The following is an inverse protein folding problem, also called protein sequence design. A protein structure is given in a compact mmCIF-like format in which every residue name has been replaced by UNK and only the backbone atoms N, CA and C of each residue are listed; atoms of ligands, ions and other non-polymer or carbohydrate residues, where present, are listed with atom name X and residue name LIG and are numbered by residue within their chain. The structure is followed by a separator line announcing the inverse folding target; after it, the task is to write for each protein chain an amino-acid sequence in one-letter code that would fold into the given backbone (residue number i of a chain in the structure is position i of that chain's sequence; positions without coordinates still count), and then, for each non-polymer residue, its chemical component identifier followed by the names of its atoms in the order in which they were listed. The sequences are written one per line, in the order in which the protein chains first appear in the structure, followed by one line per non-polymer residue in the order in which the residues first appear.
data_IF_053775907068
#
_entry.id   IF_053775907068
#
_cell.length_a   1.000
_cell.length_b   1.000
_cell.length_c   1.000
_cell.angle_alpha   90.00
_cell.angle_beta   90.00
_cell.angle_gamma   90.00
#
_symmetry.space_group_name_H-M   'P 1'
#
loop_
_entity.id
_entity.type
_entity.pdbx_description
1 polymer ?
#
# COMPACT_ATOMS: atom_id res chain seq x y z
N UNK A 1 79.02 44.86 -5.32
CA UNK A 1 78.29 44.77 -6.44
C UNK A 1 78.08 43.20 -6.64
N UNK A 2 77.14 42.96 -7.48
CA UNK A 2 75.84 42.21 -8.05
C UNK A 2 76.25 41.87 -9.60
N UNK A 3 76.26 40.66 -9.91
CA UNK A 3 76.41 40.18 -11.30
C UNK A 3 74.74 39.66 -12.05
N UNK A 4 74.32 40.26 -12.76
CA UNK A 4 73.37 39.44 -13.58
C UNK A 4 74.41 39.13 -15.08
N UNK A 5 75.10 37.86 -15.09
CA UNK A 5 75.41 37.95 -16.35
C UNK A 5 74.35 37.16 -17.58
N UNK A 6 73.33 36.95 -17.16
CA UNK A 6 72.21 36.75 -18.41
C UNK A 6 71.75 38.03 -18.99
N UNK A 7 71.71 39.44 -18.41
CA UNK A 7 70.96 40.53 -18.82
C UNK A 7 72.03 41.34 -19.04
N UNK A 8 73.67 40.82 -19.07
CA UNK A 8 74.27 41.61 -19.25
C UNK A 8 74.21 43.30 -17.92
N UNK A 9 73.81 43.16 -17.15
CA UNK A 9 73.62 44.06 -15.42
C UNK A 9 74.26 43.89 -14.50
N UNK A 10 74.89 45.01 -13.81
CA UNK A 10 75.68 44.82 -12.76
C UNK A 10 74.80 45.57 -12.10
N UNK A 11 74.68 45.46 -10.56
CA UNK A 11 74.12 46.19 -9.74
C UNK A 11 74.92 46.69 -8.22
N UNK A 12 74.84 47.61 -8.23
CA UNK A 12 75.73 48.40 -7.03
C UNK A 12 74.87 49.39 -6.15
N UNK A 13 75.17 49.66 -4.80
CA UNK A 13 74.45 50.04 -3.76
C UNK A 13 75.72 51.26 -3.23
N UNK A 14 75.35 52.58 -3.14
CA UNK A 14 76.15 53.30 -2.50
C UNK A 14 76.17 53.67 -0.93
N UNK A 15 76.56 54.15 0.08
CA UNK A 15 76.55 53.74 1.22
C UNK A 15 75.58 54.41 1.75
N UNK A 16 74.60 55.80 0.80
CA UNK A 16 73.36 56.49 1.09
C UNK A 16 71.94 55.89 0.29
N UNK A 17 72.13 54.31 0.20
CA UNK A 17 71.25 53.62 0.34
C UNK A 17 70.61 53.84 -1.88
N UNK A 18 71.39 54.56 -2.73
CA UNK A 18 71.18 54.69 -4.28
C UNK A 18 71.59 53.15 -4.43
N UNK A 19 70.85 52.50 -5.46
CA UNK A 19 71.00 51.37 -6.31
C UNK A 19 71.11 51.98 -7.06
N UNK A 20 72.34 51.79 -7.87
CA UNK A 20 72.85 51.91 -9.56
C UNK A 20 72.41 50.06 -10.29
N UNK A 21 71.94 50.51 -11.21
CA UNK A 21 72.12 49.58 -12.76
C UNK A 21 73.50 50.14 -13.53
N UNK A 22 74.05 49.00 -13.96
CA UNK A 22 75.16 49.67 -14.98
C UNK A 22 74.78 48.66 -16.14
N UNK A 23 74.38 48.94 -17.31
CA UNK A 23 74.79 47.79 -18.61
C UNK A 23 76.31 47.49 -18.80
N UNK A 24 76.94 46.19 -18.71
CA UNK A 24 77.81 45.83 -18.63
C UNK A 24 78.87 45.87 -20.02
N UNK A 25 78.23 46.08 -20.93
CA UNK A 25 78.63 46.35 -22.20
C UNK A 25 78.81 47.76 -22.51
N UNK A 26 78.12 48.30 -22.10
CA UNK A 26 78.40 49.91 -22.38
C UNK A 26 78.59 50.64 -21.56
N UNK A 27 79.38 50.13 -19.87
CA UNK A 27 79.70 51.15 -18.72
C UNK A 27 78.65 52.18 -18.60
N UNK A 28 77.25 52.12 -18.85
CA UNK A 28 76.30 53.16 -18.72
C UNK A 28 75.75 53.29 -17.65
N UNK A 29 75.75 53.74 -16.74
CA UNK A 29 75.47 53.71 -15.34
C UNK A 29 73.68 54.79 -15.02
N UNK A 30 72.90 54.09 -14.11
CA UNK A 30 71.84 54.87 -14.25
C UNK A 30 71.02 54.33 -12.47
N UNK A 31 70.33 55.49 -12.12
CA UNK A 31 69.70 55.54 -10.88
C UNK A 31 69.01 54.37 -10.93
N UNK A 32 68.92 52.95 -9.99
CA UNK A 32 67.40 51.87 -10.19
C UNK A 32 66.43 52.16 -8.84
N UNK A 33 67.30 52.04 -7.70
CA UNK A 33 66.26 52.80 -6.81
C UNK A 33 66.94 53.11 -5.19
N UNK A 34 65.96 53.98 -4.42
CA UNK A 34 67.06 54.79 -3.33
C UNK A 34 65.98 53.68 -2.67
N UNK A 35 67.00 53.61 -1.60
CA UNK A 35 66.35 52.78 -0.40
C UNK A 35 66.68 54.41 1.04
N UNK A 36 67.14 55.08 1.04
CA UNK A 36 67.12 56.41 2.08
C UNK A 36 67.71 55.77 3.69
N UNK A 37 68.48 54.66 3.47
CA UNK A 37 69.26 53.64 4.38
C UNK A 37 70.58 53.96 3.79
N UNK A 38 70.95 53.88 5.07
CA UNK A 38 72.43 53.12 4.86
C UNK A 38 72.90 52.02 4.67
N UNK A 39 73.21 51.59 4.27
CA UNK A 39 73.50 50.28 3.36
C UNK A 39 74.80 49.47 3.36
N UNK A 40 74.95 48.74 4.29
CA UNK A 40 76.25 47.91 4.29
C UNK A 40 76.30 46.22 3.87
N UNK A 41 75.21 45.78 3.59
CA UNK A 41 74.95 44.06 2.60
C UNK A 41 74.88 44.23 1.53
N UNK A 42 75.86 43.47 0.49
CA UNK A 42 75.59 43.03 -0.33
C UNK A 42 74.31 42.72 -1.14
N UNK A 43 74.31 43.01 -2.34
CA UNK A 43 72.93 42.62 -2.71
C UNK A 43 73.03 41.14 -3.53
N UNK A 44 72.01 40.43 -3.37
CA UNK A 44 71.72 39.62 -4.36
C UNK A 44 70.54 39.49 -5.02
N UNK A 45 70.96 38.55 -6.22
CA UNK A 45 69.95 38.44 -7.62
C UNK A 45 69.23 37.33 -7.57
N UNK A 46 67.80 37.50 -7.61
CA UNK A 46 67.31 36.30 -7.56
C UNK A 46 67.11 35.78 -8.90
N UNK A 47 66.85 34.37 -9.67
CA UNK A 47 66.91 33.78 -10.75
C UNK A 47 65.89 35.35 -11.95
N UNK A 48 64.63 35.75 -11.74
CA UNK A 48 63.93 36.55 -12.59
C UNK A 48 64.23 38.07 -12.29
N UNK A 49 65.62 38.08 -11.83
CA UNK A 49 65.84 39.38 -11.23
C UNK A 49 65.97 40.52 -10.55
N UNK A 50 65.23 40.00 -9.60
CA UNK A 50 64.52 40.53 -8.42
C UNK A 50 66.03 40.81 -7.03
N UNK A 51 65.77 42.19 -7.08
CA UNK A 51 67.12 42.29 -5.97
C UNK A 51 66.92 41.76 -4.30
N UNK A 52 67.32 41.59 -4.08
CA UNK A 52 67.72 41.34 -2.37
C UNK A 52 68.55 41.85 -1.37
N UNK A 53 68.29 42.81 -0.48
CA UNK A 53 69.59 43.54 0.28
C UNK A 53 68.97 43.79 1.63
N UNK A 54 69.47 44.07 2.41
CA UNK A 54 69.48 44.82 3.95
C UNK A 54 70.35 46.04 3.67
N UNK A 55 69.40 47.29 4.75
CA UNK A 55 70.46 48.00 5.20
C UNK A 55 70.71 48.06 6.73
N UNK A 56 71.12 49.30 7.53
CA UNK A 56 71.77 49.35 8.24
C UNK A 56 70.98 49.63 9.45
N UNK A 57 69.40 49.80 9.49
CA UNK A 57 68.16 50.14 10.27
C UNK A 57 67.58 48.59 10.64
N UNK A 58 68.20 47.29 9.57
CA UNK A 58 67.39 46.16 9.59
C UNK A 58 66.05 46.08 8.51
N UNK A 59 66.61 46.88 7.62
CA UNK A 59 65.00 46.31 6.82
C UNK A 59 65.44 45.75 5.43
N UNK A 60 64.94 44.02 5.68
CA UNK A 60 65.50 43.91 4.44
C UNK A 60 64.66 44.44 3.32
N UNK A 61 65.20 44.47 1.87
CA UNK A 61 64.16 45.24 0.54
C UNK A 61 64.50 43.75 -0.59
N UNK A 62 63.28 43.78 -1.09
CA UNK A 62 63.22 43.30 -2.02
C UNK A 62 62.83 44.24 -3.34
N UNK A 63 63.67 44.46 -4.52
CA UNK A 63 63.32 44.80 -4.97
C UNK A 63 63.49 44.45 -6.85
N UNK A 64 61.67 45.12 -7.47
CA UNK A 64 61.63 44.36 -8.99
C UNK A 64 63.06 44.52 -9.95
N UNK A 65 62.98 43.49 -10.84
CA UNK A 65 63.88 43.76 -11.77
C UNK A 65 63.22 45.17 -12.78
N UNK A 66 61.95 45.82 -12.58
CA UNK A 66 61.84 46.85 -13.17
C UNK A 66 61.60 48.18 -12.06
N UNK A 67 63.00 47.75 -11.33
CA UNK A 67 63.06 49.24 -10.25
C UNK A 67 62.51 49.08 -9.16
N UNK A 68 60.94 48.81 -8.92
CA UNK A 68 60.09 48.87 -7.92
C UNK A 68 59.97 48.22 -6.45
N UNK A 69 59.39 48.93 -5.50
CA UNK A 69 59.73 47.91 -4.32
C UNK A 69 58.67 46.73 -4.35
N UNK A 70 58.56 45.87 -4.52
CA UNK A 70 57.96 44.43 -4.14
C UNK A 70 57.65 44.21 -2.45
N UNK A 71 58.54 44.24 -1.67
CA UNK A 71 57.81 44.09 -0.51
C UNK A 71 60.00 44.38 0.21
N UNK A 72 58.95 44.63 1.96
CA UNK A 72 60.53 45.13 2.71
C UNK A 72 59.94 44.08 4.34
N UNK A 73 60.88 43.84 4.92
CA UNK A 73 60.60 43.75 6.30
C UNK A 73 61.62 43.60 7.36
N UNK A 74 61.01 44.17 8.64
CA UNK A 74 62.22 45.01 9.19
C UNK A 74 62.48 44.07 10.31
N UNK A 75 63.35 43.38 10.45
CA UNK A 75 63.93 42.65 11.66
C UNK A 75 64.62 43.48 12.72
N UNK A 76 64.58 44.53 13.32
CA UNK A 76 64.98 45.38 14.55
C UNK A 76 66.22 45.28 14.46
N UNK A 77 67.60 44.65 13.74
CA UNK A 77 68.99 44.91 13.76
C UNK A 77 69.54 44.99 12.35
N UNK A 78 70.79 45.97 12.57
CA UNK A 78 71.66 45.79 10.76
C UNK A 78 71.36 44.37 10.37
N UNK A 79 71.30 44.56 8.97
CA UNK A 79 71.95 43.49 7.96
C UNK A 79 73.09 43.89 7.07
N UNK A 80 73.93 43.30 7.67
CA UNK A 80 75.52 43.55 7.06
C UNK A 80 76.33 42.27 6.25
N UNK A 81 75.49 41.20 6.45
CA UNK A 81 75.55 40.14 4.76
C UNK A 81 74.88 40.55 3.90
N UNK A 82 74.99 40.03 2.99
CA UNK A 82 74.73 39.60 1.42
C UNK A 82 73.55 38.24 1.69
N UNK A 83 72.43 38.25 1.48
CA UNK A 83 71.43 37.28 1.70
C UNK A 83 71.37 36.63 1.02
N UNK A 84 71.17 34.94 1.47
CA UNK A 84 71.17 34.06 0.26
C UNK A 84 70.16 33.21 -0.10
N UNK A 85 70.29 32.07 -0.76
CA UNK A 85 68.71 31.71 -0.96
C UNK A 85 68.86 30.58 -1.65
N UNK A 86 68.62 29.78 -1.04
CA UNK A 86 68.64 27.85 -1.62
C UNK A 86 67.77 27.70 -2.65
N UNK A 87 67.79 26.11 -3.13
CA UNK A 87 67.10 25.96 -4.18
C UNK A 87 65.40 25.89 -3.97
N UNK A 88 65.17 25.70 -2.87
CA UNK A 88 63.34 25.91 -2.71
C UNK A 88 62.63 27.00 -2.28
N UNK A 89 63.80 28.83 -2.76
CA UNK A 89 63.60 29.70 -2.46
C UNK A 89 63.28 30.01 -1.03
N UNK A 90 63.98 29.53 -0.24
CA UNK A 90 64.14 30.20 1.06
C UNK A 90 65.14 31.29 1.19
N UNK A 91 64.99 32.37 1.74
CA UNK A 91 66.01 32.85 1.89
C UNK A 91 66.89 33.33 3.47
N UNK A 92 67.83 33.28 3.48
CA UNK A 92 68.92 33.07 4.68
C UNK A 92 69.23 34.87 4.75
N UNK A 93 68.80 35.51 5.79
CA UNK A 93 69.56 36.73 6.50
C UNK A 93 69.95 36.86 7.73
N UNK A 94 71.59 36.99 8.06
CA UNK A 94 72.05 37.27 8.97
C UNK A 94 71.81 39.05 9.12
N UNK A 95 71.03 39.14 10.56
CA UNK A 95 71.56 40.15 11.04
C UNK A 95 72.72 40.36 12.16
N UNK A 96 73.06 41.58 12.51
CA UNK A 96 74.22 41.24 13.49
C UNK A 96 74.09 41.14 15.20
N UNK A 97 72.63 40.59 15.14
CA UNK A 97 72.35 40.29 16.46
C UNK A 97 71.93 38.43 16.13
N UNK A 98 71.08 38.14 14.96
CA UNK A 98 70.41 36.78 14.63
C UNK A 98 70.43 36.27 13.28
N UNK A 99 69.91 35.38 13.49
CA UNK A 99 70.06 34.84 11.85
C UNK A 99 68.28 34.54 11.53
N UNK A 100 67.63 34.77 10.58
CA UNK A 100 66.33 34.11 10.04
C UNK A 100 66.33 33.62 8.62
N UNK A 101 65.48 32.85 8.44
CA UNK A 101 65.07 32.22 7.25
C UNK A 101 64.16 32.49 7.17
N UNK A 102 63.47 33.02 5.58
CA UNK A 102 61.91 33.50 4.92
C UNK A 102 61.85 31.99 4.66
N UNK A 103 61.10 31.48 4.94
CA UNK A 103 60.61 30.49 3.53
C UNK A 103 58.88 30.92 3.42
N UNK A 104 58.60 30.64 1.62
CA UNK A 104 57.49 30.99 1.03
C UNK A 104 56.51 29.33 1.52
N UNK A 105 55.39 30.19 2.10
CA UNK A 105 54.38 29.32 2.33
C UNK A 105 53.55 28.22 1.33
N UNK A 106 53.37 27.05 1.59
CA UNK A 106 53.07 25.91 0.82
C UNK A 106 51.14 26.24 0.42
N UNK A 107 51.00 26.11 -0.90
CA UNK A 107 49.49 25.84 -0.78
C UNK A 107 49.01 24.43 -0.03
N UNK A 108 47.86 25.00 0.70
CA UNK A 108 46.77 24.21 1.89
C UNK A 108 45.17 23.18 0.84
N UNK A 109 45.55 23.23 -0.25
CA UNK A 109 44.33 22.68 -0.76
C UNK A 109 43.35 21.89 0.26
N UNK A 110 42.24 22.98 0.63
CA UNK A 110 41.60 22.24 1.42
C UNK A 110 40.39 21.36 0.27
N UNK A 111 40.04 20.20 0.85
CA UNK A 111 39.13 19.30 0.48
C UNK A 111 38.17 18.98 1.80
N UNK A 112 36.68 19.04 0.95
CA UNK A 112 35.12 19.04 2.39
C UNK A 112 34.66 17.22 1.63
N UNK A 113 34.45 16.93 2.52
CA UNK A 113 33.65 15.35 2.53
C UNK A 113 32.13 15.17 3.44
N UNK A 114 31.05 15.82 2.76
CA UNK A 114 29.58 15.23 3.67
C UNK A 114 28.87 14.42 2.64
N UNK A 115 28.09 13.33 3.24
CA UNK A 115 27.44 12.80 2.47
C UNK A 115 25.71 13.36 3.10
N UNK A 116 24.43 13.05 2.11
CA UNK A 116 23.33 13.16 2.64
C UNK A 116 22.76 12.39 3.71
N UNK A 117 21.63 12.91 4.33
CA UNK A 117 21.32 12.25 5.77
C UNK A 117 19.78 12.17 5.44
N UNK A 118 19.53 11.44 6.37
CA UNK A 118 17.75 12.05 6.83
C UNK A 118 17.46 12.51 8.07
N UNK A 119 16.17 12.85 8.60
CA UNK A 119 16.05 13.97 10.02
C UNK A 119 15.64 12.96 10.56
N UNK A 120 17.04 13.24 11.50
CA UNK A 120 17.29 12.63 12.74
C UNK A 120 18.45 11.57 13.05
N UNK A 121 19.37 12.02 11.79
CA UNK A 121 20.43 11.57 11.69
C UNK A 121 21.54 12.34 12.00
N UNK A 122 23.22 12.00 12.10
CA UNK A 122 23.89 13.35 12.29
C UNK A 122 24.66 13.45 10.86
N UNK A 123 25.08 14.82 10.96
CA UNK A 123 25.66 15.03 9.53
C UNK A 123 27.09 15.09 10.39
N UNK A 124 28.01 14.15 9.17
CA UNK A 124 29.77 14.37 9.78
C UNK A 124 30.11 15.02 8.31
N UNK A 125 30.54 16.24 8.73
CA UNK A 125 31.64 16.99 8.04
C UNK A 125 32.86 16.95 7.93
N UNK A 126 33.74 16.50 7.18
CA UNK A 126 34.92 15.98 6.97
C UNK A 126 36.02 17.23 6.15
N UNK A 127 36.92 18.38 6.67
CA UNK A 127 37.74 18.78 6.11
C UNK A 127 39.36 18.35 6.11
N UNK A 128 39.46 17.90 4.87
CA UNK A 128 41.06 17.45 4.86
C UNK A 128 41.93 17.96 4.17
N UNK A 129 42.97 18.75 5.15
CA UNK A 129 43.92 19.38 4.81
C UNK A 129 45.65 18.91 4.23
N UNK A 130 46.61 19.52 4.29
CA UNK A 130 47.54 18.63 4.42
C UNK A 130 48.20 18.09 5.59
N UNK A 131 48.77 16.65 5.85
CA UNK A 131 49.54 15.91 7.01
C UNK A 131 49.75 16.96 8.49
N UNK A 132 50.61 17.95 7.88
CA UNK A 132 51.41 18.45 8.98
C UNK A 132 50.46 20.03 8.85
N UNK A 133 49.26 20.46 8.59
CA UNK A 133 48.57 21.75 9.03
C UNK A 133 48.44 21.49 9.89
N UNK A 134 48.53 22.82 11.02
CA UNK A 134 47.96 23.13 12.20
C UNK A 134 46.89 23.87 12.57
N UNK A 135 46.49 24.18 13.71
CA UNK A 135 45.76 24.93 13.96
C UNK A 135 44.20 24.92 13.82
N UNK A 136 43.14 25.79 13.66
CA UNK A 136 41.76 24.93 13.42
C UNK A 136 41.08 25.62 12.10
N UNK A 137 40.41 25.17 11.62
CA UNK A 137 38.91 25.15 11.04
C UNK A 137 38.16 25.49 10.94
N UNK A 138 37.15 26.91 10.69
CA UNK A 138 35.96 27.49 10.36
C UNK A 138 35.19 26.77 9.20
N UNK A 139 33.87 25.47 10.09
CA UNK A 139 32.97 25.49 9.19
C UNK A 139 31.67 26.64 9.64
N UNK A 140 31.32 27.09 8.07
CA UNK A 140 30.06 27.65 8.30
C UNK A 140 28.84 26.63 7.34
N UNK A 141 27.89 26.13 8.40
CA UNK A 141 26.85 25.52 8.10
C UNK A 141 25.64 26.58 8.30
N UNK A 142 24.63 26.68 6.88
CA UNK A 142 23.42 27.89 6.86
C UNK A 142 23.82 28.96 7.94
N UNK A 143 25.11 29.75 7.25
CA UNK A 143 25.53 30.50 8.61
C UNK A 143 25.75 30.72 9.88
N UNK A 144 25.57 29.58 10.46
CA UNK A 144 26.30 29.16 11.25
C UNK A 144 27.65 28.89 11.46
N UNK A 145 28.40 29.11 12.53
CA UNK A 145 30.33 28.90 12.57
C UNK A 145 30.17 27.81 13.45
N UNK A 146 31.34 27.00 13.35
CA UNK A 146 31.81 26.12 14.06
C UNK A 146 33.50 25.94 13.90
N UNK A 147 34.01 26.00 14.94
CA UNK A 147 35.28 26.27 15.08
C UNK A 147 35.94 24.92 15.40
N UNK A 148 36.79 24.15 14.69
CA UNK A 148 37.28 22.52 15.08
C UNK A 148 38.99 22.63 14.86
N UNK A 149 39.71 21.88 15.73
CA UNK A 149 40.88 22.00 15.49
C UNK A 149 40.96 20.85 14.35
N UNK A 150 42.48 21.12 13.36
CA UNK A 150 43.25 20.20 13.18
C UNK A 150 44.02 19.03 13.71
N UNK A 151 43.34 17.45 13.67
CA UNK A 151 44.14 16.72 14.09
C UNK A 151 44.22 15.61 12.93
N UNK A 152 45.86 15.74 12.51
CA UNK A 152 46.74 15.16 11.65
C UNK A 152 45.98 15.30 10.31
N UNK A 153 46.30 16.47 9.90
CA UNK A 153 45.38 16.75 8.65
C UNK A 153 44.54 16.61 8.16
N UNK A 154 43.12 16.31 9.53
CA UNK A 154 42.00 16.22 9.07
C UNK A 154 40.83 17.40 10.47
N UNK A 155 39.62 17.56 10.03
CA UNK A 155 39.36 18.23 11.43
C UNK A 155 37.43 17.80 10.59
N UNK A 156 37.04 17.23 11.81
CA UNK A 156 35.45 16.72 11.81
C UNK A 156 34.68 17.25 12.63
N UNK A 157 33.68 17.94 12.12
CA UNK A 157 31.97 18.60 12.42
C UNK A 157 31.40 17.52 12.32
N UNK A 158 30.42 17.11 13.74
CA UNK A 158 29.30 16.63 13.36
C UNK A 158 28.38 17.41 14.05
N UNK A 159 27.04 17.66 13.27
CA UNK A 159 25.73 18.52 13.38
C UNK A 159 24.75 17.87 13.58
N UNK A 160 23.62 18.18 15.10
CA UNK A 160 22.87 17.32 15.04
C UNK A 160 21.67 18.09 15.14
N UNK A 161 20.16 17.49 14.85
CA UNK A 161 18.90 18.11 14.97
C UNK A 161 18.72 18.96 13.55
N UNK A 162 19.10 18.37 12.43
CA UNK A 162 18.80 19.18 10.99
C UNK A 162 17.16 18.99 10.97
N UNK A 163 16.83 19.72 10.56
CA UNK A 163 15.40 19.91 10.00
C UNK A 163 15.39 19.05 7.70
N UNK A 164 14.82 18.94 7.55
CA UNK A 164 14.55 18.83 5.98
C UNK A 164 15.03 19.50 5.55
N UNK A 165 15.79 19.66 4.26
CA UNK A 165 16.34 20.93 3.62
C UNK A 165 17.27 20.37 3.05
N UNK A 166 18.20 21.69 2.12
CA UNK A 166 19.48 22.04 1.64
C UNK A 166 20.26 22.81 2.68
N UNK A 167 21.44 21.88 2.85
CA UNK A 167 22.38 22.88 3.61
C UNK A 167 23.60 22.88 2.77
N UNK A 168 24.22 24.85 2.89
CA UNK A 168 25.79 24.88 2.15
C UNK A 168 26.61 24.96 3.31
N UNK A 169 28.01 24.51 2.90
CA UNK A 169 28.54 24.33 3.95
C UNK A 169 29.96 24.77 3.06
N UNK A 170 30.39 25.99 3.93
CA UNK A 170 31.65 26.77 3.37
C UNK A 170 32.67 26.25 4.61
N UNK A 171 34.02 26.11 4.55
CA UNK A 171 35.39 25.85 5.34
C UNK A 171 36.36 26.04 4.71
N UNK A 172 36.92 27.04 5.78
CA UNK A 172 37.72 28.37 6.08
C UNK A 172 39.66 27.84 6.85
N UNK A 173 40.11 27.47 5.98
CA UNK A 173 41.51 27.23 6.88
C UNK A 173 42.17 28.49 6.57
N UNK A 174 42.87 29.85 7.91
CA UNK A 174 42.98 30.78 7.83
C UNK A 174 44.60 30.87 7.88
N UNK A 175 45.49 29.55 7.24
CA UNK A 175 46.46 29.11 7.12
C UNK A 175 47.38 28.91 8.89
N UNK A 176 48.87 28.84 8.50
CA UNK A 176 49.51 28.55 9.51
C UNK A 176 50.67 28.73 9.01
N UNK A 177 52.11 28.50 9.97
CA UNK A 177 53.37 28.91 9.74
C UNK A 177 53.69 28.30 8.35
N UNK A 178 53.34 27.40 7.81
CA UNK A 178 53.67 26.53 6.96
C UNK A 178 52.41 26.53 5.64
N UNK A 179 51.63 26.89 5.57
CA UNK A 179 50.79 27.16 4.20
C UNK A 179 49.71 28.08 4.55
N UNK A 180 49.51 28.20 3.28
CA UNK A 180 48.55 29.83 2.88
C UNK A 180 47.20 29.65 3.45
N UNK A 181 46.53 30.42 3.23
CA UNK A 181 45.10 30.18 3.74
C UNK A 181 44.15 29.68 2.32
N UNK A 182 43.46 29.10 2.78
CA UNK A 182 42.37 28.44 1.58
C UNK A 182 40.92 28.11 2.56
N UNK A 183 40.24 27.69 1.26
CA UNK A 183 38.18 27.98 1.48
C UNK A 183 37.86 26.43 0.24
N UNK A 184 37.25 26.25 0.75
CA UNK A 184 36.12 24.81 0.01
C UNK A 184 34.76 25.03 0.89
N UNK A 185 33.39 24.69 -0.26
CA UNK A 185 32.54 24.69 -0.20
C UNK A 185 31.77 23.27 -0.72
N UNK A 186 30.86 22.69 -0.07
CA UNK A 186 30.09 21.55 -0.28
C UNK A 186 28.66 21.93 0.00
N UNK A 187 27.65 20.94 -0.48
CA UNK A 187 26.55 20.81 0.10
C UNK A 187 25.66 19.73 0.41
N UNK A 188 24.90 19.42 1.16
CA UNK A 188 24.14 18.04 1.52
C UNK A 188 22.47 18.25 1.81
N UNK A 189 22.16 17.15 1.51
CA UNK A 189 20.92 17.57 1.70
C UNK A 189 20.56 16.26 2.97
N UNK A 190 19.10 17.21 3.44
CA UNK A 190 18.36 16.50 4.76
C UNK A 190 17.82 15.71 4.26
N UNK A 191 17.07 14.61 3.95
CA UNK A 191 15.64 14.63 3.50
C UNK A 191 14.83 13.83 4.88
N UNK A 192 13.06 14.33 4.38
CA UNK A 192 12.48 13.18 5.64
C UNK A 192 12.23 11.75 5.28
N UNK A 193 12.25 10.79 6.24
CA UNK A 193 12.19 9.66 6.33
C UNK A 193 10.79 9.15 5.40
N UNK A 194 10.69 8.00 4.86
CA UNK A 194 9.63 7.46 4.10
C UNK A 194 8.34 7.14 5.17
N UNK A 195 7.35 7.30 4.99
CA UNK A 195 6.34 6.86 5.87
C UNK A 195 5.89 5.38 5.90
N UNK A 196 6.22 4.62 4.76
CA UNK A 196 5.77 3.40 5.11
C UNK A 196 4.48 2.60 5.43
N UNK A 197 3.52 3.23 4.87
CA UNK A 197 2.13 3.22 5.56
C UNK A 197 1.43 1.88 5.21
N UNK A 198 0.66 1.08 6.35
CA UNK A 198 -0.03 -0.25 5.79
C UNK A 198 -1.53 -0.19 6.49
N UNK A 199 -2.23 -0.37 5.74
CA UNK A 199 -3.29 -0.98 6.22
C UNK A 199 -3.77 -2.66 5.87
N UNK A 200 -4.42 -2.71 6.93
CA UNK A 200 -4.99 -4.07 6.83
C UNK A 200 -6.78 -4.46 7.34
N UNK A 201 -7.50 -4.97 6.43
CA UNK A 201 -8.96 -5.53 6.75
C UNK A 201 -9.03 -6.68 6.28
N UNK A 202 -9.81 -7.38 6.98
CA UNK A 202 -10.56 -8.70 6.61
C UNK A 202 -11.94 -8.51 6.07
N UNK A 203 -12.15 -9.16 5.29
CA UNK A 203 -13.30 -10.02 4.50
C UNK A 203 -14.52 -9.51 5.55
N UNK A 204 -15.94 -9.50 5.55
CA UNK A 204 -16.92 -9.95 6.78
C UNK A 204 -18.21 -10.39 5.84
N UNK A 205 -18.75 -10.71 6.44
CA UNK A 205 -20.26 -10.82 6.39
C UNK A 205 -21.07 -9.86 6.81
N UNK A 206 -22.02 -9.58 6.14
CA UNK A 206 -23.18 -8.81 6.80
C UNK A 206 -24.04 -8.89 8.22
N UNK A 207 -23.27 -7.84 8.68
CA UNK A 207 -23.77 -7.81 10.29
C UNK A 207 -22.53 -8.49 10.90
N UNK A 208 -21.59 -8.30 11.07
CA UNK A 208 -20.25 -7.90 11.92
C UNK A 208 -19.43 -6.75 11.32
N UNK A 209 -18.47 -6.67 12.19
CA UNK A 209 -17.93 -5.07 12.35
C UNK A 209 -16.77 -5.16 11.43
N UNK A 210 -16.40 -4.51 10.93
CA UNK A 210 -15.31 -3.91 9.86
C UNK A 210 -14.56 -3.77 10.49
N UNK A 211 -12.88 -4.15 10.85
CA UNK A 211 -11.98 -3.95 11.97
C UNK A 211 -10.96 -3.32 10.76
N UNK A 212 -10.74 -1.88 10.38
CA UNK A 212 -9.42 -1.43 9.43
C UNK A 212 -8.57 -1.00 10.44
N UNK A 213 -7.64 -1.81 9.92
CA UNK A 213 -6.08 -1.51 11.28
C UNK A 213 -5.29 -0.48 10.02
N UNK A 214 -4.53 0.34 10.73
CA UNK A 214 -3.59 1.22 9.67
C UNK A 214 -2.18 1.49 11.00
N UNK A 215 -1.39 0.64 10.38
CA UNK A 215 0.18 0.93 10.43
C UNK A 215 1.07 1.99 10.41
N UNK A 216 2.27 2.62 10.74
CA UNK A 216 3.31 3.82 10.32
C UNK A 216 4.18 3.55 11.50
N UNK A 217 5.49 3.99 11.06
CA UNK A 217 5.99 4.08 12.16
C UNK A 217 6.32 4.33 13.68
N UNK A 218 6.42 3.23 14.16
CA UNK A 218 6.42 3.46 15.72
C UNK A 218 6.35 4.83 16.40
N UNK A 219 7.40 5.47 15.67
CA UNK A 219 7.26 7.27 16.58
C UNK A 219 6.52 8.21 16.28
N UNK A 220 5.41 7.83 15.03
CA UNK A 220 4.27 8.39 14.72
C UNK A 220 3.66 8.44 15.90
N UNK A 221 2.90 9.44 16.38
CA UNK A 221 2.03 8.99 18.05
C UNK A 221 1.35 10.80 17.90
N UNK A 222 0.26 10.72 18.35
CA UNK A 222 -0.92 11.96 18.96
C UNK A 222 -0.89 12.40 16.78
N UNK A 223 -0.94 11.83 16.30
CA UNK A 223 -1.09 12.45 14.66
C UNK A 223 -2.60 11.83 13.78
N UNK A 224 -2.89 12.43 13.12
CA UNK A 224 -4.10 12.10 12.20
C UNK A 224 -4.19 11.69 10.63
N UNK A 225 -5.01 10.31 10.74
CA UNK A 225 -4.78 9.65 9.54
C UNK A 225 -6.37 9.79 9.02
N UNK A 226 -6.73 10.13 7.43
CA UNK A 226 -8.16 10.23 6.62
C UNK A 226 -7.78 8.80 6.52
N UNK A 227 -9.02 8.29 6.52
CA UNK A 227 -9.69 7.18 5.89
C UNK A 227 -11.12 7.66 4.95
N UNK A 228 -10.91 7.02 3.42
CA UNK A 228 -11.82 7.55 2.75
C UNK A 228 -12.52 5.92 2.87
N UNK A 229 -13.34 5.78 2.80
CA UNK A 229 -14.66 4.18 2.34
C UNK A 229 -15.89 4.87 1.39
N UNK A 230 -16.18 4.39 0.71
CA UNK A 230 -17.29 4.64 -0.40
C UNK A 230 -17.46 6.14 0.02
N UNK A 231 -16.60 7.24 -0.72
CA UNK A 231 -16.51 8.51 -0.18
C UNK A 231 -17.50 9.16 1.14
N UNK A 232 -16.67 8.37 2.01
CA UNK A 232 -17.29 8.87 3.06
C UNK A 232 -15.73 9.24 3.63
N UNK A 233 -15.20 10.10 4.67
CA UNK A 233 -14.28 10.32 5.54
C UNK A 233 -14.50 9.74 6.73
N UNK A 234 -12.99 9.43 7.19
CA UNK A 234 -12.95 9.23 8.59
C UNK A 234 -11.87 9.70 9.39
N UNK A 235 -11.45 10.04 10.32
CA UNK A 235 -10.11 10.46 10.94
C UNK A 235 -10.06 9.55 11.76
N UNK A 236 -8.67 8.84 12.16
CA UNK A 236 -8.54 7.62 13.02
C UNK A 236 -6.93 8.34 13.61
N UNK A 237 -6.76 8.56 14.73
CA UNK A 237 -5.79 9.49 15.50
C UNK A 237 -4.93 7.96 15.59
N UNK A 238 -3.47 8.29 15.31
CA UNK A 238 -2.43 7.21 15.54
C UNK A 238 -1.87 6.98 16.91
N UNK A 239 -1.69 6.41 17.70
CA UNK A 239 -0.55 6.77 18.43
C UNK A 239 0.29 5.14 18.51
N UNK A 240 2.16 5.44 18.71
CA UNK A 240 2.87 4.73 18.52
C UNK A 240 2.94 3.59 17.12
N UNK A 241 2.93 4.75 16.24
CA UNK A 241 2.13 4.02 14.80
C UNK A 241 0.79 3.00 14.81
N UNK A 242 0.53 2.98 15.59
CA UNK A 242 -0.90 2.39 15.11
C UNK A 242 -2.54 2.80 15.50
N UNK A 243 -3.15 2.68 14.73
CA UNK A 243 -4.57 3.45 14.36
C UNK A 243 -5.38 2.21 14.08
N UNK A 244 -7.06 2.12 14.48
CA UNK A 244 -7.79 1.47 14.18
C UNK A 244 -9.45 2.23 13.76
N UNK A 245 -10.19 1.62 12.77
CA UNK A 245 -11.36 2.11 12.27
C UNK A 245 -12.19 1.18 12.34
N UNK A 246 -13.71 1.14 13.17
CA UNK A 246 -14.81 0.31 12.98
C UNK A 246 -15.61 0.46 12.65
N UNK A 247 -15.93 0.12 11.57
CA UNK A 247 -17.52 0.07 10.97
C UNK A 247 -18.25 -0.99 11.18
N UNK A 248 -19.69 -0.80 11.48
CA UNK A 248 -20.67 -1.45 11.75
C UNK A 248 -21.99 -1.02 10.45
N UNK A 249 -23.23 -2.29 10.58
CA UNK A 249 -23.86 -2.42 9.99
C UNK A 249 -23.61 -2.31 8.06
N UNK A 250 -22.41 -2.55 7.77
CA UNK A 250 -21.82 -2.47 6.45
C UNK A 250 -23.13 -3.78 5.35
N UNK A 251 -23.61 -3.10 4.17
CA UNK A 251 -24.21 -4.10 3.31
C UNK A 251 -23.56 -4.70 2.40
N UNK A 252 -24.06 -5.91 2.20
CA UNK A 252 -22.82 -6.79 1.15
C UNK A 252 -22.47 -5.60 -0.03
N UNK A 253 -21.42 -5.27 -0.45
CA UNK A 253 -20.54 -4.61 -1.12
C UNK A 253 -19.34 -4.83 -1.10
N UNK A 254 -18.29 -4.37 -2.06
CA UNK A 254 -16.73 -4.04 -2.33
C UNK A 254 -16.52 -2.61 -1.76
N UNK A 255 -16.08 -2.33 -0.60
CA UNK A 255 -15.81 -0.72 0.07
C UNK A 255 -14.64 -0.66 -0.43
N UNK A 256 -13.50 -0.04 -1.44
CA UNK A 256 -12.46 0.75 -1.49
C UNK A 256 -12.06 1.39 -0.63
N UNK A 257 -11.33 1.68 0.19
CA UNK A 257 -10.60 1.98 1.15
C UNK A 257 -9.23 2.64 0.99
N UNK A 258 -9.10 3.86 1.12
CA UNK A 258 -8.22 4.71 1.00
C UNK A 258 -7.50 5.24 2.46
N UNK A 259 -6.05 5.42 2.95
CA UNK A 259 -5.92 5.82 3.92
C UNK A 259 -4.60 6.94 3.30
N UNK A 260 -4.77 8.08 4.00
CA UNK A 260 -3.78 9.31 3.53
C UNK A 260 -3.06 9.94 4.45
N UNK A 261 -1.86 9.79 4.98
CA UNK A 261 -1.30 10.96 6.21
C UNK A 261 -0.64 11.87 5.27
N UNK A 262 -0.60 12.82 5.70
CA UNK A 262 -0.18 14.36 5.38
C UNK A 262 1.46 14.65 5.26
N UNK A 263 2.10 13.54 6.74
CA UNK A 263 2.97 13.91 6.70
C UNK A 263 3.42 14.30 7.68
N UNK A 264 5.04 14.72 8.71
CA UNK A 264 5.09 15.73 9.58
C UNK A 264 6.65 16.04 9.45
N UNK A 265 6.87 17.04 10.69
CA UNK A 265 8.62 17.54 10.10
C UNK A 265 9.64 16.19 9.72
N UNK A 266 9.53 15.07 10.10
CA UNK A 266 10.19 14.06 9.78
C UNK A 266 10.33 13.30 8.72
N UNK A 267 8.99 12.45 8.95
CA UNK A 267 8.16 11.85 7.46
C UNK A 267 7.57 12.51 6.67
N UNK A 268 7.54 11.80 5.42
CA UNK A 268 7.10 12.25 4.24
C UNK A 268 5.03 11.68 4.29
N UNK A 269 4.65 12.77 3.71
CA UNK A 269 3.25 12.09 3.16
C UNK A 269 3.37 10.59 3.30
N UNK A 270 2.06 9.79 3.33
CA UNK A 270 2.05 8.22 2.65
C UNK A 270 0.95 8.79 2.64
N UNK A 271 0.33 7.46 1.37
CA UNK A 271 -1.11 6.76 1.06
C UNK A 271 -0.80 5.23 0.54
N UNK A 272 -1.90 4.74 1.12
CA UNK A 272 -2.48 3.43 0.77
C UNK A 272 -3.83 3.15 0.64
N UNK A 273 -3.68 1.95 -0.20
CA UNK A 273 -5.48 1.23 -0.86
C UNK A 273 -5.27 0.15 -0.56
N UNK A 274 -6.97 -0.14 -0.39
CA UNK A 274 -6.94 -1.64 0.20
C UNK A 274 -8.82 -1.85 -0.24
N UNK A 275 -8.91 -2.91 -0.08
CA UNK A 275 -10.51 -3.21 -0.42
C UNK A 275 -11.25 -4.13 0.76
N UNK A 276 -11.98 -3.44 1.17
CA UNK A 276 -13.15 -4.36 2.34
C UNK A 276 -14.43 -5.41 1.15
N UNK A 277 -14.35 -6.80 1.53
CA UNK A 277 -15.31 -7.18 0.77
C UNK A 277 -16.45 -7.61 1.82
N UNK A 278 -17.73 -7.14 1.70
CA UNK A 278 -18.80 -7.72 2.80
C UNK A 278 -19.56 -8.38 2.12
N UNK A 279 -19.43 -9.90 2.70
CA UNK A 279 -20.27 -10.84 1.89
C UNK A 279 -21.68 -11.23 1.98
N UNK A 280 -22.37 -11.52 1.54
CA UNK A 280 -23.82 -12.34 2.14
C UNK A 280 -24.06 -13.47 2.65
N UNK A 281 -24.25 -13.63 3.73
CA UNK A 281 -24.59 -15.01 4.52
C UNK A 281 -25.37 -16.17 3.67
N UNK A 282 -24.51 -17.20 3.89
CA UNK A 282 -25.78 -18.75 3.19
C UNK A 282 -26.77 -18.90 3.81
N UNK A 283 -27.97 -19.24 2.78
CA UNK A 283 -29.03 -19.38 3.53
C UNK A 283 -29.48 -21.00 3.22
N UNK A 284 -30.32 -21.57 4.01
CA UNK A 284 -30.73 -23.11 3.49
C UNK A 284 -32.27 -22.77 3.59
N UNK A 285 -32.85 -23.63 2.76
CA UNK A 285 -34.64 -23.63 2.45
C UNK A 285 -34.76 -25.10 2.82
N UNK A 286 -35.50 -25.41 3.96
CA UNK A 286 -36.27 -26.35 3.84
C UNK A 286 -37.73 -26.63 3.57
N UNK A 287 -37.95 -27.85 2.70
CA UNK A 287 -39.30 -27.98 2.27
C UNK A 287 -39.81 -29.49 2.60
N UNK A 288 -41.43 -29.19 3.35
CA UNK A 288 -42.12 -30.81 3.45
C UNK A 288 -43.30 -30.67 2.97
N UNK A 289 -43.94 -31.62 2.45
CA UNK A 289 -44.85 -31.66 2.16
C UNK A 289 -45.72 -33.11 2.24
N UNK A 290 -46.66 -33.84 3.00
CA UNK A 290 -47.74 -34.82 3.01
C UNK A 290 -48.23 -35.29 2.01
N UNK A 291 -48.28 -36.83 2.02
CA UNK A 291 -49.12 -37.75 0.84
C UNK A 291 -50.64 -37.62 1.74
N UNK A 292 -51.44 -36.51 0.54
CA UNK A 292 -52.56 -36.82 0.93
C UNK A 292 -53.53 -37.82 0.23
N UNK A 293 -55.15 -37.53 0.28
CA UNK A 293 -56.07 -38.64 -0.79
C UNK A 293 -56.30 -37.13 -1.51
N UNK A 294 -57.11 -37.88 -2.81
CA UNK A 294 -57.89 -36.68 -3.40
C UNK A 294 -59.13 -36.21 -2.32
N UNK A 295 -59.56 -34.70 -3.07
CA UNK A 295 -59.99 -33.71 -2.28
C UNK A 295 -59.66 -33.17 -0.78
N UNK A 296 -58.40 -33.48 -0.50
CA UNK A 296 -57.52 -33.38 1.02
C UNK A 296 -56.88 -32.29 0.26
N UNK A 297 -56.55 -30.87 0.80
CA UNK A 297 -55.52 -29.80 0.83
C UNK A 297 -54.49 -30.22 1.03
N UNK A 298 -53.54 -30.19 0.07
CA UNK A 298 -51.73 -30.46 0.25
C UNK A 298 -51.30 -29.05 1.01
N UNK A 299 -50.88 -29.29 2.16
CA UNK A 299 -50.19 -28.46 2.41
C UNK A 299 -48.83 -27.88 2.46
N UNK A 300 -47.84 -27.35 1.78
CA UNK A 300 -46.51 -27.36 1.57
C UNK A 300 -45.79 -26.68 2.48
N UNK A 301 -45.16 -27.38 3.84
CA UNK A 301 -44.49 -26.12 4.96
C UNK A 301 -42.92 -25.96 4.26
N UNK A 302 -42.50 -24.76 4.09
CA UNK A 302 -41.18 -24.05 4.01
C UNK A 302 -40.54 -23.40 5.22
N UNK A 303 -39.61 -23.89 5.86
CA UNK A 303 -38.72 -23.12 6.27
C UNK A 303 -37.19 -22.58 5.90
N UNK A 304 -36.96 -21.34 6.52
CA UNK A 304 -35.75 -20.64 5.71
C UNK A 304 -35.27 -20.21 7.14
N UNK A 305 -34.33 -20.92 8.15
CA UNK A 305 -33.89 -20.31 9.35
C UNK A 305 -32.95 -18.96 9.35
N UNK A 306 -33.36 -18.21 10.39
CA UNK A 306 -32.64 -17.33 10.20
C UNK A 306 -33.03 -16.08 9.61
N UNK A 307 -33.99 -16.27 8.46
CA UNK A 307 -35.06 -15.20 8.19
C UNK A 307 -35.97 -14.59 8.38
N UNK A 308 -36.19 -13.61 8.77
CA UNK A 308 -37.10 -12.93 9.38
C UNK A 308 -38.57 -12.55 8.75
N UNK A 309 -38.14 -12.00 7.67
CA UNK A 309 -38.97 -11.73 5.95
C UNK A 309 -38.31 -12.31 4.93
N UNK A 310 -38.58 -12.60 4.16
CA UNK A 310 -38.57 -13.20 2.67
C UNK A 310 -39.42 -13.93 1.84
N UNK A 311 -39.08 -13.83 0.33
CA UNK A 311 -39.82 -14.33 -0.65
C UNK A 311 -39.45 -15.70 -1.07
N UNK A 312 -40.21 -16.84 -1.10
CA UNK A 312 -39.85 -18.26 -1.92
C UNK A 312 -40.70 -18.45 -2.99
N UNK A 313 -39.97 -18.95 -3.69
CA UNK A 313 -41.37 -19.35 -5.17
C UNK A 313 -40.57 -20.90 -5.18
N UNK A 314 -42.29 -21.28 -4.98
CA UNK A 314 -42.64 -22.85 -5.06
C UNK A 314 -43.15 -22.79 -6.54
N UNK A 315 -42.28 -24.31 -6.73
CA UNK A 315 -43.11 -24.67 -8.22
C UNK A 315 -43.75 -26.25 -8.02
N UNK A 316 -44.95 -26.44 -8.19
CA UNK A 316 -45.38 -27.56 -8.32
C UNK A 316 -46.18 -28.34 -9.52
N UNK A 317 -45.37 -29.13 -9.94
CA UNK A 317 -45.27 -29.68 -11.56
C UNK A 317 -45.86 -28.66 -12.60
N UNK A 318 -44.47 -27.56 -12.37
CA UNK A 318 -44.17 -26.45 -13.34
C UNK A 318 -45.14 -25.55 -13.22
N UNK A 319 -46.12 -25.17 -12.25
CA UNK A 319 -47.08 -24.39 -11.58
C UNK A 319 -46.30 -23.56 -10.55
N UNK A 320 -46.12 -22.19 -10.72
CA UNK A 320 -45.11 -21.05 -10.09
C UNK A 320 -46.17 -20.61 -8.76
N UNK A 321 -45.96 -20.53 -7.45
CA UNK A 321 -46.65 -19.79 -6.68
C UNK A 321 -45.31 -18.77 -5.70
N UNK A 322 -45.74 -17.51 -5.16
CA UNK A 322 -44.89 -17.06 -4.50
C UNK A 322 -45.75 -17.02 -3.19
N UNK A 323 -44.76 -17.23 -2.08
CA UNK A 323 -45.00 -17.56 -0.50
C UNK A 323 -44.14 -16.38 0.24
N UNK A 324 -44.54 -15.59 1.20
CA UNK A 324 -43.64 -14.84 1.65
C UNK A 324 -43.33 -15.96 3.23
N UNK A 325 -41.90 -15.67 3.23
CA UNK A 325 -40.95 -16.08 4.53
C UNK A 325 -41.63 -15.09 5.72
N UNK A 326 -42.24 -15.74 6.62
CA UNK A 326 -41.96 -14.59 8.15
C UNK A 326 -41.88 -15.47 8.98
N UNK A 327 -40.90 -14.84 9.94
CA UNK A 327 -40.86 -15.38 10.81
C UNK A 327 -40.49 -16.87 10.70
N UNK A 328 -38.94 -17.31 9.51
CA UNK A 328 -38.63 -18.18 9.28
C UNK A 328 -39.17 -19.27 8.58
N UNK A 329 -40.46 -18.80 8.41
CA UNK A 329 -41.82 -20.26 7.99
C UNK A 329 -42.33 -19.30 6.67
N UNK A 330 -42.93 -20.15 6.11
CA UNK A 330 -43.69 -20.23 5.01
C UNK A 330 -44.90 -21.14 4.68
N UNK A 331 -46.13 -21.28 4.34
CA UNK A 331 -46.85 -22.38 3.99
C UNK A 331 -47.73 -21.98 2.98
N UNK A 332 -47.90 -22.98 1.84
CA UNK A 332 -48.42 -22.82 0.79
C UNK A 332 -49.56 -24.12 0.62
N UNK A 333 -50.49 -23.85 0.57
CA UNK A 333 -51.81 -24.52 0.29
C UNK A 333 -52.77 -24.88 -1.02
N UNK A 334 -52.77 -25.90 -1.72
CA UNK A 334 -52.92 -25.86 -3.09
C UNK A 334 -54.21 -27.13 -2.66
N UNK A 335 -55.66 -26.58 -3.14
CA UNK A 335 -56.35 -27.39 -3.52
C UNK A 335 -56.71 -28.06 -4.40
N UNK A 336 -57.89 -29.09 -4.96
CA UNK A 336 -58.23 -30.01 -5.88
C UNK A 336 -57.37 -30.62 -6.78
N UNK A 337 -56.43 -31.34 -6.18
CA UNK A 337 -54.84 -31.95 -7.34
C UNK A 337 -55.87 -32.97 -7.71
N UNK A 338 -55.37 -33.54 -8.60
CA UNK A 338 -56.21 -34.64 -9.56
C UNK A 338 -54.72 -35.99 -8.67
N UNK A 339 -55.43 -36.85 -8.97
CA UNK A 339 -54.31 -37.87 -8.03
C UNK A 339 -53.17 -38.88 -9.13
N UNK A 340 -52.34 -38.64 -8.11
CA UNK A 340 -50.65 -38.45 -9.17
C UNK A 340 -49.71 -38.24 -8.33
N UNK A 341 -48.59 -38.06 -8.56
CA UNK A 341 -47.04 -37.70 -7.74
C UNK A 341 -47.14 -36.22 -8.34
N UNK A 342 -46.29 -35.47 -7.48
CA UNK A 342 -46.24 -34.37 -7.16
C UNK A 342 -45.08 -33.63 -7.11
N UNK A 343 -44.15 -32.96 -7.84
CA UNK A 343 -42.52 -32.62 -7.42
C UNK A 343 -42.70 -31.11 -6.84
N UNK A 344 -42.08 -30.87 -6.00
CA UNK A 344 -42.08 -29.80 -5.25
C UNK A 344 -40.93 -28.99 -5.41
N UNK A 345 -40.95 -28.11 -5.76
CA UNK A 345 -39.32 -27.08 -6.04
C UNK A 345 -39.43 -25.89 -5.61
N UNK A 346 -38.38 -25.69 -4.16
CA UNK A 346 -38.46 -24.49 -3.65
C UNK A 346 -37.50 -23.68 -3.66
N UNK A 347 -37.65 -22.13 -4.08
CA UNK A 347 -36.35 -21.22 -4.11
C UNK A 347 -36.68 -19.85 -3.46
N UNK A 348 -35.74 -20.10 -2.07
CA UNK A 348 -35.48 -18.62 -1.31
C UNK A 348 -34.77 -17.99 -2.44
N UNK A 349 -35.33 -16.72 -2.57
CA UNK A 349 -34.89 -15.70 -3.72
C UNK A 349 -33.39 -14.78 -3.23
N UNK A 350 -33.57 -14.78 -1.66
CA UNK A 350 -32.10 -14.16 -0.75
C UNK A 350 -33.17 -12.95 -0.69
N UNK A 351 -31.95 -12.09 -0.23
CA UNK A 351 -32.34 -10.70 0.27
C UNK A 351 -31.04 -9.68 0.79
N UNK A 352 -30.77 -8.57 1.40
CA UNK A 352 -29.73 -8.21 1.27
C UNK A 352 -28.67 -8.53 2.33
N UNK A 353 -28.92 -9.62 2.92
CA UNK A 353 -28.26 -10.52 4.04
C UNK A 353 -28.15 -11.98 4.04
N UNK A 354 -28.80 -12.47 3.35
CA UNK A 354 -28.75 -13.47 2.74
C UNK A 354 -28.42 -13.99 0.88
N UNK A 355 -27.74 -15.48 0.85
CA UNK A 355 -27.84 -15.45 -0.42
C UNK A 355 -28.93 -16.40 -1.31
N UNK A 356 -29.64 -17.07 -1.73
CA UNK A 356 -30.45 -17.51 -2.24
C UNK A 356 -29.88 -18.79 -2.57
N UNK A 357 -30.98 -20.03 -1.91
CA UNK A 357 -30.98 -21.50 -2.02
C UNK A 357 -32.06 -21.97 -2.54
N UNK A 358 -31.85 -23.38 -2.24
CA UNK A 358 -32.98 -24.60 -3.26
C UNK A 358 -33.09 -25.68 -2.58
N UNK A 359 -34.48 -26.37 -2.52
CA UNK A 359 -34.70 -27.44 -2.06
C UNK A 359 -35.98 -27.99 -2.88
N UNK A 360 -36.13 -29.40 -2.75
CA UNK A 360 -37.00 -30.34 -3.51
C UNK A 360 -37.80 -31.13 -2.27
N UNK A 361 -38.95 -31.44 -2.50
CA UNK A 361 -39.95 -32.19 -1.87
C UNK A 361 -40.64 -33.27 -2.97
N UNK A 362 -41.41 -34.25 -2.43
CA UNK A 362 -42.52 -34.84 -3.28
C UNK A 362 -43.48 -35.22 -2.37
N UNK A 363 -44.99 -35.08 -2.85
CA UNK A 363 -45.85 -35.77 -2.21
C UNK A 363 -46.55 -36.41 -3.45
N UNK A 364 -47.71 -37.64 -2.93
CA UNK A 364 -48.30 -37.74 -3.67
C UNK A 364 -50.26 -37.82 -3.31
N UNK A 365 -51.08 -37.37 -4.09
CA UNK A 365 -52.34 -37.46 -4.01
C UNK A 365 -52.93 -38.74 -4.41
N UNK A 366 -53.38 -39.29 -3.72
CA UNK A 366 -53.46 -41.38 -4.06
C UNK A 366 -55.60 -41.26 -4.17
N UNK A 367 -55.30 -41.72 -4.84
CA UNK A 367 -57.33 -42.04 -4.70
C UNK A 367 -57.40 -42.36 -3.93
N UNK A 368 -59.02 -42.03 -3.99
CA UNK A 368 -60.15 -42.73 -2.60
C UNK A 368 -60.31 -44.30 -2.90
N UNK A 369 -59.77 -45.28 -2.07
CA UNK A 369 -59.91 -46.69 -1.75
C UNK A 369 -60.71 -47.38 -0.72
N UNK A 370 -61.00 -46.52 -0.42
CA UNK A 370 -62.26 -46.47 1.46
C UNK A 370 -63.52 -45.99 0.93
N UNK A 371 -64.44 -46.40 -0.26
CA UNK A 371 -65.32 -45.86 -0.45
C UNK A 371 -66.43 -47.44 -0.72
N UNK A 372 -67.69 -46.99 -0.42
CA UNK A 372 -68.29 -48.49 -0.96
C UNK A 372 -69.21 -48.84 -2.20
N UNK A 373 -69.09 -49.82 -2.10
CA UNK A 373 -69.65 -50.48 -3.60
C UNK A 373 -70.65 -51.60 -3.05
N UNK A 374 -71.95 -51.19 -3.76
CA UNK A 374 -72.53 -52.44 -3.46
C UNK A 374 -73.47 -52.95 -4.74
N UNK A 375 -73.53 -54.14 -4.86
CA UNK A 375 -73.96 -55.12 -6.07
C UNK A 375 -75.70 -55.54 -5.70
N UNK A 376 -76.47 -55.45 -6.52
CA UNK A 376 -77.69 -55.66 -6.46
C UNK A 376 -78.14 -55.95 -7.23
N UNK A 377 -78.62 -57.78 -6.97
CA UNK A 377 -79.20 -58.78 -8.18
C UNK A 377 -80.23 -59.39 -7.91
N UNK A 378 -81.11 -59.17 -8.72
CA UNK A 378 -82.59 -59.97 -8.67
C UNK A 378 -82.74 -61.65 -9.36
N UNK A 379 -83.16 -62.43 -8.73
CA UNK A 379 -83.60 -63.67 -9.09
C UNK A 379 -84.69 -63.28 -10.06
N UNK A 380 -84.33 -63.77 -11.75
CA UNK A 380 -85.02 -64.20 -12.77
C UNK A 380 -85.74 -64.87 -12.83
N UNK A 381 -86.81 -65.28 -14.19
CA UNK A 381 -87.06 -66.85 -14.70
C UNK A 381 -86.26 -66.36 -16.26
N UNK A 382 -86.14 -67.60 -16.26
CA UNK A 382 -85.83 -68.44 -17.62
C UNK A 382 -86.24 -67.44 -18.74
N UNK A 383 -85.79 -66.89 -19.94
CA UNK A 383 -85.68 -66.04 -20.79
C UNK A 383 -86.28 -64.45 -20.67
N UNK A 384 -85.49 -64.07 -19.10
CA UNK A 384 -85.83 -63.05 -18.82
C UNK A 384 -84.09 -62.66 -18.95
N UNK A 385 -83.72 -61.63 -18.91
CA UNK A 385 -82.41 -60.59 -19.14
C UNK A 385 -82.56 -60.37 -17.41
N UNK A 386 -81.12 -60.73 -17.16
CA UNK A 386 -80.70 -60.17 -15.78
C UNK A 386 -79.98 -59.22 -15.31
N UNK A 387 -80.84 -57.85 -14.65
CA UNK A 387 -79.95 -56.45 -14.14
C UNK A 387 -79.39 -56.61 -13.41
N UNK A 388 -78.18 -56.36 -13.49
CA UNK A 388 -76.77 -55.85 -11.78
C UNK A 388 -76.77 -54.78 -11.98
N UNK A 389 -77.57 -54.30 -10.74
CA UNK A 389 -77.20 -52.64 -10.62
C UNK A 389 -75.92 -52.36 -9.44
N UNK A 390 -75.00 -51.75 -10.06
CA UNK A 390 -74.00 -51.25 -9.54
C UNK A 390 -74.08 -50.21 -8.79
N UNK A 391 -73.58 -50.13 -7.27
CA UNK A 391 -73.33 -48.50 -6.99
C UNK A 391 -72.24 -47.99 -6.04
N UNK A 392 -71.71 -47.31 -6.91
CA UNK A 392 -70.70 -46.51 -6.17
C UNK A 392 -70.65 -44.95 -5.81
N UNK A 393 -70.00 -44.24 -4.71
CA UNK A 393 -70.75 -42.85 -4.84
C UNK A 393 -70.99 -41.72 -5.63
N UNK A 394 -71.96 -41.00 -5.60
CA UNK A 394 -72.69 -40.46 -6.20
C UNK A 394 -71.46 -39.76 -7.84
N UNK A 395 -70.25 -39.12 -7.68
CA UNK A 395 -69.68 -38.63 -8.24
C UNK A 395 -68.42 -39.39 -9.05
N UNK A 396 -68.67 -40.93 -8.65
CA UNK A 396 -67.58 -41.79 -9.41
C UNK A 396 -68.24 -41.64 -10.73
N UNK A 397 -67.10 -42.55 -12.19
CA UNK A 397 -67.03 -42.04 -13.40
C UNK A 397 -66.87 -43.60 -13.81
N UNK A 398 -66.30 -43.69 -14.91
CA UNK A 398 -65.90 -45.01 -15.58
C UNK A 398 -66.75 -46.32 -15.62
N UNK A 399 -65.85 -47.50 -15.50
CA UNK A 399 -66.97 -48.36 -16.26
C UNK A 399 -66.72 -49.91 -14.92
N UNK A 400 -67.78 -50.70 -15.11
CA UNK A 400 -68.14 -51.63 -14.17
C UNK A 400 -68.20 -52.90 -15.40
N UNK A 401 -67.14 -54.26 -14.92
CA UNK A 401 -66.85 -55.25 -15.59
C UNK A 401 -67.82 -56.21 -14.88
N UNK A 402 -68.97 -56.72 -15.38
CA UNK A 402 -68.90 -57.84 -14.34
C UNK A 402 -69.19 -59.14 -15.75
N UNK A 403 -68.23 -60.58 -14.37
CA UNK A 403 -68.18 -61.72 -14.91
C UNK A 403 -69.13 -62.90 -14.53
N UNK A 404 -69.96 -63.51 -15.42
CA UNK A 404 -70.57 -64.70 -15.12
C UNK A 404 -70.27 -65.76 -16.02
N UNK A 405 -70.07 -66.89 -15.14
CA UNK A 405 -69.44 -67.82 -16.63
C UNK A 405 -68.46 -67.31 -17.18
N UNK A 406 -67.10 -66.82 -17.01
CA UNK A 406 -66.10 -66.48 -17.66
C UNK A 406 -66.71 -65.67 -18.64
N UNK A 407 -67.80 -64.79 -18.91
CA UNK A 407 -67.82 -63.58 -19.75
C UNK A 407 -68.54 -62.57 -19.26
N UNK A 408 -67.96 -61.44 -19.87
CA UNK A 408 -67.68 -60.28 -19.25
C UNK A 408 -68.65 -59.29 -19.86
N UNK A 409 -69.45 -58.65 -19.27
CA UNK A 409 -70.72 -57.96 -19.49
C UNK A 409 -69.95 -56.18 -18.85
N UNK A 410 -69.65 -55.30 -19.47
CA UNK A 410 -69.77 -54.13 -19.58
C UNK A 410 -70.68 -53.03 -19.19
N UNK A 411 -70.71 -52.48 -17.87
CA UNK A 411 -71.46 -51.02 -17.64
C UNK A 411 -70.63 -49.87 -17.95
N UNK A 412 -71.45 -48.87 -18.04
CA UNK A 412 -70.92 -47.16 -17.92
C UNK A 412 -71.29 -46.98 -16.86
N UNK A 413 -70.46 -46.01 -15.61
CA UNK A 413 -70.90 -45.15 -14.29
C UNK A 413 -71.51 -44.52 -15.00
N UNK A 414 -73.02 -43.77 -14.32
CA UNK A 414 -73.34 -42.64 -14.69
C UNK A 414 -73.91 -42.81 -13.21
N UNK A 415 -73.52 -40.98 -12.42
CA UNK A 415 -74.00 -40.41 -11.26
C UNK A 415 -73.60 -41.70 -10.28
N UNK A 416 -72.79 -42.53 -10.21
CA UNK A 416 -72.49 -43.78 -9.33
C UNK A 416 -73.14 -44.91 -9.56
N UNK A 417 -74.55 -45.14 -10.38
CA UNK A 417 -74.71 -46.02 -10.94
C UNK A 417 -74.41 -46.79 -12.30
N UNK A 418 -73.74 -48.07 -12.19
CA UNK A 418 -74.14 -48.40 -13.64
C UNK A 418 -74.78 -49.68 -13.78
N UNK A 419 -75.98 -50.19 -14.19
CA UNK A 419 -76.39 -51.10 -14.80
C UNK A 419 -76.13 -52.12 -16.01
N UNK A 420 -75.73 -53.42 -15.69
CA UNK A 420 -75.25 -53.96 -16.96
C UNK A 420 -76.39 -55.61 -16.78
N UNK A 421 -76.76 -55.50 -18.30
CA UNK A 421 -77.95 -56.39 -18.89
C UNK A 421 -77.24 -57.41 -19.10
N UNK A 422 -77.81 -58.81 -18.62
CA UNK A 422 -76.96 -60.20 -19.13
C UNK A 422 -78.22 -60.87 -19.62
N UNK A 423 -78.08 -61.22 -21.32
CA UNK A 423 -78.95 -61.65 -21.72
C UNK A 423 -78.90 -63.20 -21.73
N UNK A 424 -80.22 -64.05 -21.81
CA UNK A 424 -80.23 -65.77 -22.34
C UNK A 424 -79.33 -66.66 -21.59
N UNK A 425 -79.58 -66.15 -20.02
CA UNK A 425 -79.03 -67.14 -18.99
C UNK A 425 -79.75 -68.23 -18.76
N UNK A 426 -79.25 -69.58 -18.69
CA UNK A 426 -80.44 -70.60 -18.22
C UNK A 426 -80.36 -70.73 -17.19
N UNK A 427 -81.40 -71.54 -16.47
CA UNK A 427 -81.88 -72.10 -15.36
C UNK A 427 -80.30 -72.81 -14.69
N UNK A 428 -80.43 -71.76 -13.33
CA UNK A 428 -78.91 -71.80 -12.30
C UNK A 428 -78.96 -71.23 -11.62
N UNK A 429 -78.03 -71.32 -10.21
CA UNK A 429 -77.39 -70.21 -9.26
C UNK A 429 -75.88 -70.46 -10.46
N UNK A 430 -75.34 -68.62 -10.30
CA UNK A 430 -74.59 -67.56 -11.01
C UNK A 430 -73.91 -67.40 -9.81
N UNK A 431 -72.13 -67.29 -10.30
CA UNK A 431 -71.42 -66.65 -9.10
C UNK A 431 -70.61 -65.81 -10.44
N UNK A 432 -71.25 -63.98 -9.63
CA UNK A 432 -71.02 -63.16 -9.83
C UNK A 432 -69.67 -62.24 -9.68
N UNK A 433 -69.06 -61.89 -10.32
CA UNK A 433 -67.59 -60.86 -10.01
C UNK A 433 -68.05 -59.59 -10.65
N UNK A 434 -67.85 -58.93 -9.67
CA UNK A 434 -68.56 -57.56 -10.41
C UNK A 434 -66.89 -56.87 -9.94
N UNK A 435 -66.36 -56.07 -11.07
CA UNK A 435 -65.50 -55.30 -11.01
C UNK A 435 -65.03 -53.71 -11.27
N UNK A 436 -65.23 -53.18 -10.59
CA UNK A 436 -65.31 -51.58 -11.22
C UNK A 436 -63.69 -50.93 -10.90
N UNK A 437 -63.42 -50.35 -12.24
CA UNK A 437 -62.49 -50.01 -12.98
C UNK A 437 -61.50 -49.12 -12.75
N UNK A 438 -62.41 -47.78 -11.64
CA UNK A 438 -62.04 -46.81 -11.14
C UNK A 438 -62.21 -45.79 -12.05
N UNK A 439 -61.44 -44.68 -11.76
CA UNK A 439 -61.55 -43.35 -12.31
C UNK A 439 -60.53 -42.59 -11.64
N UNK A 440 -60.45 -40.86 -11.92
CA UNK A 440 -59.61 -40.28 -11.69
C UNK A 440 -59.47 -40.19 -9.95
N UNK A 441 -60.47 -40.25 -9.31
CA UNK A 441 -60.74 -40.04 -8.12
C UNK A 441 -60.86 -41.21 -7.45
N UNK A 442 -61.52 -42.39 -7.85
CA UNK A 442 -61.56 -43.77 -6.79
C UNK A 442 -60.96 -44.96 -7.31
N UNK A 443 -59.91 -45.61 -6.55
CA UNK A 443 -59.66 -46.90 -6.79
C UNK A 443 -60.52 -48.16 -7.63
N UNK A 444 -59.82 -48.43 -8.38
CA UNK A 444 -60.67 -50.34 -8.99
C UNK A 444 -60.98 -50.62 -7.71
N UNK A 445 -62.49 -51.21 -7.49
CA UNK A 445 -62.56 -52.40 -6.42
C UNK A 445 -63.52 -53.75 -7.25
N UNK A 446 -63.19 -55.17 -6.62
CA UNK A 446 -63.61 -55.85 -6.57
C UNK A 446 -65.01 -56.67 -5.42
N UNK A 447 -66.26 -56.93 -6.02
CA UNK A 447 -67.39 -57.38 -5.32
C UNK A 447 -67.72 -58.76 -5.44
N UNK A 448 -67.70 -59.87 -4.99
CA UNK A 448 -68.32 -60.88 -5.67
C UNK A 448 -69.56 -61.08 -4.39
N UNK A 449 -70.46 -61.44 -5.65
CA UNK A 449 -71.73 -61.81 -5.55
C UNK A 449 -72.33 -63.24 -5.09
#
# INVERSE_FOLDING_TARGET
LAIDNENNVLYTVNAKGMVYKIDSLTGNISEFYNIEATVSSAIMIGANGTLYLGDDKGTFWIIGSDGKLLDSCNFGSAIVGMPAMDKTGNIYIGTKNTFYVLTSKMESNISVDVQNINVGDNATIIATLPANATGNVTFTVNNKEYIVAIENGSAKLNVENLLSGTYDVLVRFMGDNNYLPSENNASFIVSKVPTNMNIAVDNINVGEDAVINITLPNEISNELVSVTIDGKSYTVLINNGKGSLILSNLVANSYPITAKYDGNYKYTEGENTTALTVAKMSSAVNVTANNIKFGEEAVINIAVPNVSLGVATVVVNGKSYNVAIVDEKGVLNIYNLAAGDYNVDVTYLGDNKYLSSTNAANFTVSKVSDYNMTVDIADIVKGENATITVTIPEDGTGSVIVTINGTNYKGTVIKGIAKVIIPDLDEGTYKVVTFYTGDNKYDSMIVNG
#
